data_IF_907794973532
#
_entry.id   IF_907794973532
#
_cell.length_a   1.000
_cell.length_b   1.000
_cell.length_c   1.000
_cell.angle_alpha   90.00
_cell.angle_beta   90.00
_cell.angle_gamma   90.00
#
_symmetry.space_group_name_H-M   'P 1'
#
loop_
_entity.id
_entity.type
_entity.pdbx_description
1 polymer ?
#
# COMPACT_ATOMS: atom_id res chain seq x y z
N UNK A 1 -25.59 -10.89 -22.04
CA UNK A 1 -24.88 -9.33 -22.05
C UNK A 1 -24.57 -9.56 -20.49
N UNK A 2 -23.60 -9.67 -19.65
CA UNK A 2 -23.56 -9.28 -18.26
C UNK A 2 -22.89 -8.27 -18.03
N UNK A 3 -23.15 -6.72 -17.70
CA UNK A 3 -22.35 -5.31 -17.54
C UNK A 3 -21.74 -5.70 -16.40
N UNK A 4 -20.22 -5.81 -16.82
CA UNK A 4 -19.12 -5.55 -15.46
C UNK A 4 -19.26 -3.85 -14.98
N UNK A 5 -19.89 -3.41 -13.99
CA UNK A 5 -19.94 -2.59 -13.37
C UNK A 5 -18.41 -2.38 -12.41
N UNK A 6 -17.56 -1.67 -13.13
CA UNK A 6 -16.32 -1.40 -12.33
C UNK A 6 -17.00 -0.24 -11.30
N UNK A 7 -16.62 -0.72 -9.84
CA UNK A 7 -16.65 0.40 -9.41
C UNK A 7 -15.72 1.35 -9.52
N UNK A 8 -16.06 2.65 -9.38
CA UNK A 8 -15.76 4.06 -9.40
C UNK A 8 -15.29 4.04 -7.52
N UNK A 9 -14.04 4.20 -7.75
CA UNK A 9 -13.32 4.67 -6.57
C UNK A 9 -13.81 5.95 -6.22
N UNK A 10 -14.61 6.70 -5.45
CA UNK A 10 -15.29 7.73 -4.72
C UNK A 10 -13.80 8.63 -4.26
N UNK A 11 -12.97 9.57 -4.75
CA UNK A 11 -12.37 10.32 -3.78
C UNK A 11 -13.41 10.91 -3.08
N UNK A 12 -13.18 10.87 -1.74
CA UNK A 12 -13.69 11.76 -0.59
C UNK A 12 -13.13 12.60 -0.57
N UNK A 13 -13.19 14.33 -1.38
CA UNK A 13 -12.67 15.48 -1.08
C UNK A 13 -13.30 15.84 0.63
N UNK A 14 -12.53 15.98 1.13
CA UNK A 14 -13.03 16.81 2.56
C UNK A 14 -12.34 18.07 2.24
N UNK A 15 -13.60 18.91 2.67
CA UNK A 15 -13.04 20.70 2.40
C UNK A 15 -12.40 20.60 3.75
N UNK A 16 -11.46 20.91 3.71
CA UNK A 16 -10.10 21.50 4.51
C UNK A 16 -10.51 22.95 4.68
N UNK A 17 -10.61 23.73 6.04
CA UNK A 17 -10.85 24.64 6.09
C UNK A 17 -9.48 25.12 6.56
N UNK A 18 -9.23 26.54 5.99
CA UNK A 18 -7.77 26.85 6.03
C UNK A 18 -8.11 27.78 7.03
N UNK A 19 -7.10 27.37 8.40
CA UNK A 19 -6.84 28.46 9.37
C UNK A 19 -5.34 28.38 9.44
N UNK A 20 -5.16 29.76 8.91
CA UNK A 20 -3.46 29.93 8.93
C UNK A 20 -3.31 30.76 10.32
N UNK A 21 -2.84 29.48 10.77
CA UNK A 21 -2.49 29.38 12.64
C UNK A 21 -0.92 30.39 12.62
N UNK A 22 -1.05 31.21 13.46
CA UNK A 22 0.38 33.16 13.50
C UNK A 22 0.75 31.80 14.53
N UNK A 23 2.15 31.95 14.43
CA UNK A 23 2.94 30.55 15.23
C UNK A 23 3.52 31.61 16.29
N UNK A 24 2.49 31.49 17.97
CA UNK A 24 3.28 31.82 18.82
C UNK A 24 3.98 30.56 19.42
N UNK A 25 5.30 30.94 19.78
CA UNK A 25 6.19 30.05 20.02
C UNK A 25 5.83 29.89 21.89
N UNK A 26 5.37 29.04 22.07
CA UNK A 26 5.00 27.98 23.48
C UNK A 26 6.39 26.92 22.90
N UNK A 27 7.02 26.89 24.21
CA UNK A 27 7.71 25.30 24.16
C UNK A 27 6.67 24.19 24.34
N UNK A 28 5.94 23.89 23.24
CA UNK A 28 5.81 22.79 23.00
C UNK A 28 5.84 21.89 23.37
N UNK A 29 5.94 20.77 24.26
CA UNK A 29 6.95 19.67 24.99
C UNK A 29 6.45 18.52 23.91
N UNK A 30 6.92 17.65 22.91
CA UNK A 30 6.25 16.56 22.57
C UNK A 30 6.54 15.51 23.53
N UNK A 31 5.35 14.51 23.52
CA UNK A 31 4.79 14.04 24.55
C UNK A 31 5.10 12.20 24.15
N UNK A 32 5.65 11.24 24.88
CA UNK A 32 5.70 10.01 24.41
C UNK A 32 4.27 9.50 23.73
N UNK A 33 3.27 9.92 23.91
CA UNK A 33 2.01 9.37 23.11
C UNK A 33 2.40 10.09 21.73
N UNK A 34 2.72 11.14 21.49
CA UNK A 34 2.84 11.87 20.48
C UNK A 34 3.83 11.10 19.73
N UNK A 35 4.92 10.97 19.79
CA UNK A 35 5.62 9.96 19.37
C UNK A 35 6.14 8.41 18.80
N UNK A 36 5.09 8.21 19.73
CA UNK A 36 4.43 6.54 19.64
C UNK A 36 3.01 6.60 18.49
N UNK A 37 2.66 7.52 18.16
CA UNK A 37 1.60 8.00 17.63
C UNK A 37 2.39 8.01 16.06
N UNK A 38 2.97 9.03 15.93
CA UNK A 38 3.93 9.60 15.26
C UNK A 38 4.13 8.25 13.98
N UNK A 39 5.43 7.38 15.03
CA UNK A 39 5.97 5.85 15.14
C UNK A 39 5.00 4.91 14.11
N UNK A 40 3.91 5.12 14.65
CA UNK A 40 2.41 4.33 14.45
C UNK A 40 2.10 4.33 12.78
N UNK A 41 1.75 5.77 12.80
CA UNK A 41 1.97 6.34 11.28
C UNK A 41 2.93 5.90 10.32
N UNK A 42 4.20 6.08 10.94
CA UNK A 42 4.98 6.00 9.74
C UNK A 42 5.54 4.92 9.22
N UNK A 43 4.97 3.79 10.65
CA UNK A 43 5.02 2.34 10.10
C UNK A 43 3.92 1.82 9.51
N UNK A 44 2.98 2.73 9.14
CA UNK A 44 1.78 1.96 8.14
C UNK A 44 2.16 2.32 6.72
N UNK A 45 3.26 3.24 6.50
CA UNK A 45 3.56 3.97 5.22
C UNK A 45 5.33 2.80 4.88
N UNK A 46 5.12 2.41 5.97
CA UNK A 46 7.17 1.66 5.89
C UNK A 46 8.02 2.51 5.42
N UNK A 47 7.80 3.52 6.52
CA UNK A 47 8.50 4.56 6.59
C UNK A 47 9.70 4.78 7.86
N UNK A 48 10.92 4.70 7.82
CA UNK A 48 11.85 4.70 9.08
C UNK A 48 11.34 5.08 10.03
N UNK A 49 10.98 5.23 10.90
CA UNK A 49 11.01 5.43 12.27
C UNK A 49 11.98 5.78 13.35
N UNK A 50 13.42 4.87 13.26
CA UNK A 50 14.14 5.05 13.64
C UNK A 50 15.20 6.49 13.71
N UNK A 51 14.59 7.23 12.65
CA UNK A 51 15.02 8.52 12.72
C UNK A 51 15.44 9.55 13.68
N UNK A 52 16.82 10.07 13.61
CA UNK A 52 17.27 10.71 14.92
C UNK A 52 16.34 12.31 14.88
N UNK A 53 15.53 12.23 14.39
CA UNK A 53 15.50 13.71 14.31
C UNK A 53 13.66 13.55 14.54
N UNK A 54 12.74 12.80 14.89
CA UNK A 54 11.51 12.70 14.44
C UNK A 54 10.67 13.96 15.87
N UNK A 55 11.52 14.22 16.80
CA UNK A 55 10.46 15.15 17.87
C UNK A 55 11.17 16.63 16.85
N UNK A 56 11.92 16.61 15.79
CA UNK A 56 11.63 17.69 15.43
C UNK A 56 11.01 17.95 14.44
N UNK A 57 10.61 16.92 13.51
CA UNK A 57 9.32 16.82 12.46
C UNK A 57 8.24 17.48 13.31
N UNK A 58 8.39 16.53 14.51
CA UNK A 58 6.93 17.06 14.99
C UNK A 58 6.66 18.35 15.70
N UNK A 59 7.73 18.92 16.11
CA UNK A 59 8.14 20.21 16.71
C UNK A 59 7.98 21.28 15.45
N UNK A 60 8.35 20.82 13.98
CA UNK A 60 8.37 21.92 13.54
C UNK A 60 7.09 21.55 12.53
N UNK A 61 6.40 20.48 12.92
CA UNK A 61 4.63 20.11 12.34
C UNK A 61 5.01 19.93 10.85
N UNK A 62 6.18 19.54 10.69
CA UNK A 62 6.73 18.76 9.12
C UNK A 62 5.68 17.76 8.71
N UNK A 63 4.47 18.09 8.51
CA UNK A 63 2.87 17.20 7.61
C UNK A 63 3.85 16.75 6.48
N UNK A 64 3.56 15.33 5.97
CA UNK A 64 2.96 15.54 4.61
C UNK A 64 1.95 16.19 4.06
N UNK A 65 1.92 17.04 3.30
CA UNK A 65 0.29 17.54 2.42
C UNK A 65 -0.53 16.44 1.55
N UNK A 66 0.59 15.38 1.30
CA UNK A 66 -0.28 14.48 0.15
C UNK A 66 0.02 12.77 1.14
N UNK A 67 0.44 12.88 1.99
CA UNK A 67 0.14 11.30 2.69
C UNK A 67 -0.89 11.62 4.08
N UNK A 68 -0.16 13.07 4.56
CA UNK A 68 -1.19 12.95 5.78
C UNK A 68 -0.07 12.70 6.95
N UNK A 69 1.10 12.43 6.95
CA UNK A 69 2.01 11.59 8.07
C UNK A 69 3.26 12.72 8.41
N UNK A 70 4.14 12.55 9.05
CA UNK A 70 5.20 13.27 9.57
C UNK A 70 6.23 12.57 8.79
N UNK A 71 6.98 13.56 7.72
CA UNK A 71 8.38 12.67 7.08
C UNK A 71 8.68 13.99 6.60
N UNK A 72 9.85 13.57 6.06
CA UNK A 72 10.53 14.72 5.25
C UNK A 72 10.57 14.79 3.79
N UNK A 73 10.85 16.19 3.51
CA UNK A 73 10.49 16.12 1.78
C UNK A 73 11.12 15.27 1.10
N UNK A 74 12.17 13.99 1.35
CA UNK A 74 12.96 12.84 1.21
C UNK A 74 12.52 12.03 1.01
N UNK A 75 11.75 11.57 2.35
CA UNK A 75 10.67 10.51 2.28
C UNK A 75 9.65 10.38 1.94
N UNK A 76 8.87 11.83 1.47
CA UNK A 76 7.67 12.25 0.32
C UNK A 76 8.28 11.39 -1.30
N UNK A 77 9.32 11.98 -1.42
CA UNK A 77 9.22 12.10 -2.85
C UNK A 77 9.71 10.44 -3.10
N UNK A 78 10.70 9.63 -1.73
CA UNK A 78 10.81 8.46 -2.26
C UNK A 78 9.75 7.33 -2.09
N UNK A 79 8.59 7.77 -1.33
CA UNK A 79 7.62 6.93 -1.06
C UNK A 79 6.76 7.40 -2.28
N UNK A 80 6.54 8.61 -2.71
CA UNK A 80 6.06 8.52 -3.85
C UNK A 80 6.28 8.04 -5.15
N UNK A 81 7.83 8.02 -5.18
CA UNK A 81 8.41 6.86 -6.12
C UNK A 81 8.20 5.57 -6.32
N UNK A 82 7.99 4.80 -5.16
CA UNK A 82 7.57 3.30 -4.41
C UNK A 82 6.35 3.12 -4.76
N UNK A 83 5.43 4.17 -4.77
CA UNK A 83 4.24 3.94 -4.75
C UNK A 83 3.52 3.91 -6.53
N UNK A 84 4.14 4.68 -6.67
CA UNK A 84 3.98 5.10 -8.64
C UNK A 84 4.92 3.40 -9.40
N UNK A 85 5.85 3.18 -8.78
CA UNK A 85 6.77 1.76 -9.24
C UNK A 85 5.83 0.13 -9.14
N UNK A 86 4.96 0.22 -7.41
CA UNK A 86 4.15 -0.78 -6.90
C UNK A 86 2.98 -0.59 -8.24
N UNK A 87 2.48 0.02 -8.35
CA UNK A 87 1.31 0.85 -9.23
C UNK A 87 1.77 0.09 -10.98
N UNK A 88 2.56 0.63 -11.69
CA UNK A 88 3.08 0.11 -12.67
C UNK A 88 3.09 -1.55 -12.92
N UNK A 89 4.14 -1.81 -11.66
CA UNK A 89 4.46 -3.46 -11.65
C UNK A 89 3.51 -4.44 -11.53
N UNK A 90 2.09 -3.87 -10.94
CA UNK A 90 1.07 -4.05 -10.36
C UNK A 90 0.04 -4.46 -11.91
N UNK A 91 -0.14 -3.38 -12.47
CA UNK A 91 -0.59 -3.53 -13.68
C UNK A 91 0.20 -4.58 -14.39
N UNK A 92 1.42 -4.55 -14.30
CA UNK A 92 2.11 -5.76 -15.44
C UNK A 92 1.85 -7.10 -14.94
N UNK A 93 1.63 -7.42 -13.80
CA UNK A 93 1.14 -8.74 -13.22
C UNK A 93 0.02 -9.24 -14.04
N UNK A 94 -0.90 -7.95 -13.18
CA UNK A 94 -2.80 -8.20 -13.54
C UNK A 94 -2.23 -8.21 -15.16
N UNK A 95 -1.66 -7.64 -16.21
CA UNK A 95 -1.76 -7.96 -17.85
C UNK A 95 -1.60 -9.49 -17.93
N UNK A 96 -0.48 -10.30 -16.99
CA UNK A 96 0.05 -11.73 -17.25
C UNK A 96 -0.95 -12.25 -16.95
N UNK A 97 -1.63 -11.99 -15.43
CA UNK A 97 -2.70 -12.83 -15.02
C UNK A 97 -3.92 -13.07 -16.18
N UNK A 98 -4.65 -12.14 -16.67
CA UNK A 98 -5.38 -11.62 -17.67
C UNK A 98 -4.91 -12.23 -19.06
N UNK A 99 -3.75 -12.14 -19.55
CA UNK A 99 -3.28 -13.25 -20.42
C UNK A 99 -3.93 -14.36 -20.57
N UNK A 100 -3.77 -15.11 -19.56
CA UNK A 100 -3.98 -16.32 -19.40
C UNK A 100 -5.37 -16.60 -18.56
N UNK A 101 -6.23 -17.43 -19.05
CA UNK A 101 -7.34 -18.21 -18.53
C UNK A 101 -7.20 -19.29 -17.55
N UNK A 102 -5.98 -19.99 -17.78
CA UNK A 102 -5.98 -20.40 -16.70
C UNK A 102 -5.47 -19.71 -14.87
N UNK A 103 -5.00 -18.78 -15.09
CA UNK A 103 -4.40 -17.66 -14.07
C UNK A 103 -5.45 -16.99 -14.00
N UNK A 104 -6.08 -16.66 -14.44
CA UNK A 104 -7.15 -15.70 -14.07
C UNK A 104 -8.49 -16.39 -13.43
N UNK A 105 -8.43 -17.55 -13.87
CA UNK A 105 -9.50 -18.07 -13.35
C UNK A 105 -9.53 -18.77 -11.58
N UNK A 106 -8.16 -18.95 -11.76
CA UNK A 106 -7.40 -19.38 -10.11
C UNK A 106 -6.60 -17.90 -9.51
N UNK A 107 -7.22 -16.74 -10.27
CA UNK A 107 -6.39 -15.63 -9.03
C UNK A 107 -7.41 -15.25 -7.80
N UNK A 108 -7.48 -14.85 -7.21
CA UNK A 108 -7.50 -14.39 -5.18
C UNK A 108 -8.05 -12.87 -5.23
N UNK A 109 -6.43 -12.39 -5.62
CA UNK A 109 -6.55 -10.60 -5.42
C UNK A 109 -5.19 -10.39 -4.90
N UNK A 110 -4.78 -9.56 -4.74
CA UNK A 110 -3.22 -8.82 -4.21
C UNK A 110 -3.52 -7.57 -3.62
N UNK A 111 -2.26 -7.75 -2.76
CA UNK A 111 -2.40 -6.43 -1.45
C UNK A 111 -0.90 -6.45 -1.40
N UNK A 112 -0.70 -4.80 -1.23
CA UNK A 112 0.52 -3.95 -1.03
C UNK A 112 0.75 -4.19 0.23
N UNK A 113 1.70 -4.88 0.95
CA UNK A 113 2.36 -4.60 2.35
C UNK A 113 3.65 -3.17 2.52
N UNK A 114 2.76 -2.13 2.98
CA UNK A 114 3.58 -0.78 3.36
C UNK A 114 4.84 -0.94 3.99
N UNK A 115 4.33 -1.87 5.21
CA UNK A 115 5.00 -2.10 6.70
C UNK A 115 6.37 -2.73 6.11
N UNK A 116 6.37 -3.76 5.30
CA UNK A 116 7.58 -4.69 5.06
C UNK A 116 8.39 -3.94 3.84
N UNK A 117 8.26 -2.47 3.40
CA UNK A 117 9.07 -1.95 2.71
C UNK A 117 7.67 -1.68 1.21
N UNK A 118 7.05 -2.27 1.18
CA UNK A 118 5.66 -2.01 0.05
C UNK A 118 5.81 -3.33 -0.71
N UNK A 119 6.08 -4.68 -0.49
CA UNK A 119 6.35 -5.76 -1.00
C UNK A 119 4.81 -6.07 -1.98
N UNK A 120 4.84 -6.53 -2.96
CA UNK A 120 3.61 -7.07 -3.61
C UNK A 120 3.05 -8.57 -3.24
N UNK A 121 1.95 -8.68 -2.97
CA UNK A 121 1.86 -10.08 -2.61
C UNK A 121 0.45 -10.33 -3.81
N UNK A 122 0.76 -11.67 -4.52
CA UNK A 122 -0.73 -11.95 -5.40
C UNK A 122 -0.80 -13.42 -5.00
N UNK A 123 -2.34 -13.53 -4.28
CA UNK A 123 -2.83 -14.53 -4.38
C UNK A 123 -3.37 -15.30 -4.84
N UNK A 124 -3.40 -17.17 -5.25
CA UNK A 124 -3.66 -17.64 -6.40
C UNK A 124 -4.57 -19.17 -5.34
N UNK A 125 -5.53 -20.14 -5.88
CA UNK A 125 -6.10 -21.11 -5.57
C UNK A 125 -5.33 -22.16 -5.68
N UNK A 126 -4.80 -23.18 -4.56
CA UNK A 126 -4.07 -24.09 -3.98
C UNK A 126 -4.26 -25.16 -5.26
N UNK A 127 -2.73 -25.48 -5.93
CA UNK A 127 -2.81 -26.54 -6.95
C UNK A 127 -2.63 -25.15 -8.21
N UNK A 128 -2.30 -23.86 -8.10
CA UNK A 128 -1.64 -23.15 -9.23
C UNK A 128 -0.40 -23.07 -9.71
N UNK A 129 -0.12 -23.68 -10.58
CA UNK A 129 1.18 -23.73 -10.99
C UNK A 129 2.19 -21.84 -11.26
N UNK A 130 2.34 -21.63 -10.24
CA UNK A 130 2.88 -20.17 -10.06
C UNK A 130 4.12 -19.99 -10.88
N UNK A 131 5.15 -20.83 -11.24
CA UNK A 131 6.39 -21.10 -12.16
C UNK A 131 5.95 -20.37 -13.45
N UNK A 132 4.82 -20.55 -14.51
CA UNK A 132 3.93 -19.52 -15.13
C UNK A 132 4.15 -18.50 -15.30
N UNK A 133 3.95 -17.99 -14.03
CA UNK A 133 4.32 -16.19 -13.66
C UNK A 133 5.97 -15.91 -13.67
N UNK A 134 6.52 -17.02 -13.19
CA UNK A 134 7.77 -16.22 -13.03
C UNK A 134 8.84 -16.94 -14.03
N UNK A 135 8.43 -18.05 -15.34
CA UNK A 135 8.99 -17.99 -16.39
C UNK A 135 8.45 -17.17 -17.36
N UNK A 136 7.32 -16.96 -17.34
CA UNK A 136 6.75 -16.01 -18.71
C UNK A 136 7.30 -14.55 -18.92
N UNK A 137 7.96 -14.08 -17.63
CA UNK A 137 8.24 -12.76 -17.54
C UNK A 137 9.86 -12.32 -17.32
N UNK A 138 10.89 -12.66 -18.06
CA UNK A 138 12.05 -11.95 -18.00
C UNK A 138 12.03 -10.84 -17.10
N UNK A 139 10.86 -9.74 -17.64
CA UNK A 139 11.04 -8.71 -17.31
C UNK A 139 10.26 -8.03 -15.42
N UNK A 140 9.53 -9.80 -15.13
CA UNK A 140 9.85 -10.02 -13.69
C UNK A 140 11.09 -9.87 -13.26
N UNK A 141 11.77 -10.98 -13.73
CA UNK A 141 12.95 -11.14 -12.85
C UNK A 141 14.44 -9.89 -13.08
N UNK A 142 13.71 -8.79 -14.35
CA UNK A 142 14.45 -7.45 -14.51
C UNK A 142 13.97 -6.66 -13.26
N UNK A 143 12.81 -6.49 -12.84
CA UNK A 143 12.04 -5.87 -11.99
C UNK A 143 12.46 -6.13 -10.78
N UNK A 144 12.24 -7.32 -9.92
CA UNK A 144 12.80 -8.18 -8.94
C UNK A 144 14.67 -7.68 -8.61
N UNK A 145 15.47 -7.47 -9.43
CA UNK A 145 16.75 -7.36 -9.49
C UNK A 145 17.29 -5.96 -9.16
N UNK A 146 16.16 -4.86 -9.89
CA UNK A 146 16.61 -3.34 -9.92
C UNK A 146 15.57 -2.66 -9.27
N UNK A 147 14.41 -3.25 -8.35
CA UNK A 147 13.56 -2.50 -7.16
C UNK A 147 13.95 -3.32 -6.04
N UNK A 148 13.71 -2.75 -4.53
CA UNK A 148 13.80 -3.11 -3.62
C UNK A 148 12.19 -3.90 -3.14
N UNK A 149 11.38 -3.45 -4.33
CA UNK A 149 10.00 -4.18 -4.15
C UNK A 149 10.02 -5.55 -4.60
N UNK A 150 9.50 -6.61 -3.37
CA UNK A 150 9.73 -7.48 -3.85
C UNK A 150 8.74 -8.35 -4.14
N UNK A 151 7.86 -8.97 -5.29
CA UNK A 151 6.92 -9.89 -5.78
C UNK A 151 7.20 -10.96 -5.28
N UNK A 152 5.50 -10.93 -4.24
CA UNK A 152 5.40 -12.62 -3.91
C UNK A 152 4.44 -13.17 -4.22
N UNK A 153 4.24 -14.52 -4.83
CA UNK A 153 3.19 -15.50 -5.15
C UNK A 153 3.06 -16.02 -3.84
N UNK A 154 1.61 -16.82 -3.75
CA UNK A 154 1.59 -17.52 -2.84
C UNK A 154 0.19 -17.88 -2.87
N UNK A 155 -0.20 -19.06 -2.30
CA UNK A 155 -1.86 -20.15 -2.47
C UNK A 155 -2.16 -19.42 -1.44
N UNK A 156 -3.81 -19.62 -1.63
CA UNK A 156 -4.77 -18.83 -0.18
C UNK A 156 -6.07 -19.64 -0.57
N UNK A 157 -6.92 -19.96 0.23
CA UNK A 157 -7.70 -21.02 0.09
C UNK A 157 -9.23 -20.08 -0.45
N UNK A 158 -9.45 -19.14 -0.16
CA UNK A 158 -10.32 -17.67 -0.53
C UNK A 158 -10.26 -16.59 -0.63
N UNK A 159 -10.75 -15.89 -2.06
CA UNK A 159 -10.76 -15.10 -2.44
C UNK A 159 -11.55 -13.82 -1.16
N UNK A 160 -11.11 -12.25 -1.82
CA UNK A 160 -11.73 -11.81 -0.55
C UNK A 160 -13.08 -11.79 -1.27
N UNK A 161 -13.68 -12.08 -2.41
CA UNK A 161 -15.25 -11.33 -2.15
C UNK A 161 -15.58 -12.84 -1.42
N UNK A 162 -14.91 -13.99 -1.72
CA UNK A 162 -15.55 -15.14 -0.70
C UNK A 162 -15.80 -15.05 1.19
N UNK A 163 -14.29 -13.97 1.29
CA UNK A 163 -14.23 -14.08 2.64
C UNK A 163 -15.45 -12.70 3.02
N UNK A 164 -15.90 -11.46 2.31
CA UNK A 164 -16.47 -10.56 2.36
C UNK A 164 -18.16 -11.13 2.04
N UNK A 165 -18.30 -12.14 1.76
CA UNK A 165 -19.41 -13.12 1.02
C UNK A 165 -19.85 -13.63 3.08
N UNK A 166 -18.66 -14.54 3.35
CA UNK A 166 -18.75 -14.85 4.69
C UNK A 166 -18.87 -13.87 5.93
N UNK A 167 -18.23 -12.70 5.76
CA UNK A 167 -18.48 -11.86 6.65
C UNK A 167 -19.94 -11.33 6.98
N UNK A 168 -20.83 -10.85 5.50
CA UNK A 168 -21.65 -10.60 5.02
C UNK A 168 -22.98 -11.50 5.96
N UNK A 169 -22.83 -13.05 6.44
CA UNK A 169 -23.56 -13.89 7.09
C UNK A 169 -23.74 -13.65 8.36
N UNK A 170 -22.42 -13.68 9.00
CA UNK A 170 -22.24 -13.91 10.42
C UNK A 170 -22.38 -12.07 11.21
N UNK A 171 -22.47 -11.20 10.27
CA UNK A 171 -23.00 -9.93 10.85
C UNK A 171 -24.36 -9.55 10.87
N UNK A 172 -25.49 -10.37 10.45
CA UNK A 172 -26.51 -10.68 9.74
C UNK A 172 -27.38 -10.93 10.79
N UNK A 173 -26.76 -12.22 11.70
CA UNK A 173 -27.24 -12.66 12.63
C UNK A 173 -27.06 -11.84 14.00
#
# INVERSE_FOLDING_TARGET
>A
MKTIIGAFLAFFIIPFSYAHANSNSNNMSVTEETVNKVIEERELFGINSDATDLEDLILEGNISLKFGVHMTDEEEQDLSTRLEEQKETTNKIQDIIKSSKYLEDNYLGSYIDQASGGDIFFGFKPGTDLNIIKNNNRSLNTLNNNSEIDIVLYHAEYSEDELDEITSIINKT
#
